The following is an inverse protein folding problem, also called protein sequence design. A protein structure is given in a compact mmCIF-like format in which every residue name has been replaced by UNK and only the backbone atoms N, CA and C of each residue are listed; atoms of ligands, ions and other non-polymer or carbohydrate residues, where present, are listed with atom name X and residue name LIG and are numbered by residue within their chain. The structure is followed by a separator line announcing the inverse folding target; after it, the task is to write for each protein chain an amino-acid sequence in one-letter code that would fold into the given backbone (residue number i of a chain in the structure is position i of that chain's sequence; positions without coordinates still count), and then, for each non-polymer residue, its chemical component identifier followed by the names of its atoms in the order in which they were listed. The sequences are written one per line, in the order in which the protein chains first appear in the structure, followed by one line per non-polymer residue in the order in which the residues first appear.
data_IF_084815121270
#
_entry.id   IF_084815121270
#
_cell.length_a   1.000
_cell.length_b   1.000
_cell.length_c   1.000
_cell.angle_alpha   90.00
_cell.angle_beta   90.00
_cell.angle_gamma   90.00
#
_symmetry.space_group_name_H-M   'P 1'
#
loop_
_entity.id
_entity.type
_entity.pdbx_description
1 polymer ?
#
# COMPACT_ATOMS: atom_id res chain seq x y z
N UNK A 1 -25.70 27.51 26.28
CA UNK A 1 -24.22 26.53 26.77
C UNK A 1 -24.73 25.18 25.73
N UNK A 2 -24.94 25.49 24.34
CA UNK A 2 -25.33 24.44 23.47
C UNK A 2 -24.69 25.00 22.04
N UNK A 3 -23.54 25.17 21.41
CA UNK A 3 -23.00 25.22 20.20
C UNK A 3 -21.92 24.33 19.47
N UNK A 4 -21.34 23.61 20.28
CA UNK A 4 -20.78 22.80 20.06
C UNK A 4 -20.41 21.79 18.87
N UNK A 5 -21.85 20.82 19.08
CA UNK A 5 -22.30 19.65 18.69
C UNK A 5 -22.69 19.24 17.05
N UNK A 6 -22.61 20.42 16.50
CA UNK A 6 -23.39 20.26 14.97
C UNK A 6 -22.13 20.46 14.31
N UNK A 7 -21.05 21.15 14.42
CA UNK A 7 -19.52 21.43 13.24
C UNK A 7 -19.41 19.92 13.13
N UNK A 8 -19.21 19.17 14.12
CA UNK A 8 -18.27 17.66 13.82
C UNK A 8 -19.02 17.01 13.11
N UNK A 9 -20.33 17.21 13.26
CA UNK A 9 -21.37 16.03 12.19
C UNK A 9 -21.59 16.99 10.73
N UNK A 10 -21.40 17.94 10.33
CA UNK A 10 -21.03 18.38 9.67
C UNK A 10 -20.18 18.32 8.45
N UNK A 11 -18.55 18.36 9.48
CA UNK A 11 -17.53 18.30 8.75
C UNK A 11 -17.48 16.54 8.33
N UNK A 12 -17.72 15.42 9.23
CA UNK A 12 -17.87 14.10 8.84
C UNK A 12 -18.87 14.00 8.05
N UNK A 13 -20.28 14.35 7.39
CA UNK A 13 -20.67 14.43 6.39
C UNK A 13 -20.18 14.84 5.22
N UNK A 14 -19.41 15.54 4.95
CA UNK A 14 -18.44 16.63 3.88
C UNK A 14 -17.80 15.73 3.88
N UNK A 15 -16.98 15.00 4.56
CA UNK A 15 -15.83 13.92 4.51
C UNK A 15 -16.88 12.86 3.56
N UNK A 16 -17.38 12.11 4.40
CA UNK A 16 -17.87 11.29 3.84
C UNK A 16 -18.70 11.32 1.94
N UNK A 17 -19.05 12.58 1.95
CA UNK A 17 -19.34 12.83 0.49
C UNK A 17 -18.00 12.78 -0.26
N UNK A 18 -17.52 13.17 -0.08
CA UNK A 18 -16.11 13.45 -0.57
C UNK A 18 -15.51 12.02 -1.03
N UNK A 19 -15.55 11.26 0.32
CA UNK A 19 -15.00 9.64 0.02
C UNK A 19 -15.92 8.93 -0.91
N UNK A 20 -17.11 8.83 -1.03
CA UNK A 20 -18.27 8.39 -2.17
C UNK A 20 -18.02 9.17 -3.42
N UNK A 21 -17.53 10.06 -3.25
CA UNK A 21 -17.30 10.74 -4.47
C UNK A 21 -15.89 10.58 -5.74
N UNK A 22 -14.91 10.22 -4.58
CA UNK A 22 -13.88 9.49 -4.86
C UNK A 22 -13.75 7.97 -5.65
N UNK A 23 -14.39 7.46 -4.71
CA UNK A 23 -14.89 5.73 -4.50
C UNK A 23 -15.28 5.32 -5.49
N UNK A 24 -16.27 6.62 -6.49
CA UNK A 24 -17.00 6.09 -7.70
C UNK A 24 -16.31 6.49 -8.91
N UNK A 25 -15.31 7.32 -8.96
CA UNK A 25 -14.49 7.29 -10.10
C UNK A 25 -13.76 6.46 -10.34
N UNK A 26 -13.81 5.64 -11.87
CA UNK A 26 -12.85 5.01 -12.40
C UNK A 26 -11.45 5.42 -12.81
N UNK A 27 -10.79 4.46 -12.48
CA UNK A 27 -9.09 4.69 -12.65
C UNK A 27 -8.60 5.13 -14.68
N UNK A 28 -7.61 6.39 -14.00
CA UNK A 28 -7.18 6.51 -15.27
C UNK A 28 -6.53 5.18 -15.85
N UNK A 29 -5.67 4.99 -17.20
CA UNK A 29 -4.97 4.30 -17.48
C UNK A 29 -3.39 3.65 -17.15
N UNK A 30 -3.19 5.37 -16.42
CA UNK A 30 -1.79 5.29 -15.68
C UNK A 30 -1.57 4.49 -14.27
N UNK A 31 -3.14 4.19 -14.03
CA UNK A 31 -2.89 3.04 -12.82
C UNK A 31 -3.41 1.58 -12.62
N UNK A 32 -3.64 1.14 -14.28
CA UNK A 32 -4.17 0.25 -14.87
C UNK A 32 -2.71 -0.53 -15.40
N UNK A 33 -2.67 -1.82 -14.92
CA UNK A 33 -1.64 -2.59 -15.51
C UNK A 33 -1.91 -4.11 -16.14
N UNK A 34 -1.62 -4.57 -17.07
CA UNK A 34 -1.88 -5.45 -17.42
C UNK A 34 -0.84 -7.09 -17.55
N UNK A 35 -1.51 -8.21 -16.90
CA UNK A 35 -1.02 -9.65 -17.56
C UNK A 35 -1.29 -10.29 -18.32
N UNK A 36 -0.42 -11.28 -18.95
CA UNK A 36 -0.79 -12.63 -19.72
C UNK A 36 -2.07 -12.94 -19.03
N UNK A 37 -3.23 -13.78 -19.48
CA UNK A 37 -4.37 -14.26 -19.00
C UNK A 37 -3.97 -15.72 -19.65
N UNK A 38 -5.37 -16.33 -19.56
CA UNK A 38 -5.49 -17.98 -20.33
C UNK A 38 -5.69 -17.20 -21.45
N UNK A 39 -5.22 -18.24 -22.69
CA UNK A 39 -5.81 -17.56 -24.08
C UNK A 39 -5.77 -16.73 -25.08
N UNK A 40 -3.82 -15.95 -24.28
CA UNK A 40 -3.69 -15.29 -24.91
C UNK A 40 -4.42 -13.50 -24.63
N UNK A 41 -5.17 -13.72 -23.17
CA UNK A 41 -6.01 -12.89 -23.17
C UNK A 41 -4.85 -11.82 -22.41
N UNK A 42 -5.27 -10.44 -22.09
CA UNK A 42 -4.85 -9.75 -20.68
C UNK A 42 -5.68 -9.32 -19.47
N UNK A 43 -5.38 -9.56 -18.42
CA UNK A 43 -5.88 -9.59 -17.58
C UNK A 43 -5.62 -8.28 -16.45
N UNK A 44 -6.38 -6.83 -16.57
CA UNK A 44 -6.05 -5.70 -15.79
C UNK A 44 -5.78 -5.56 -14.54
N UNK A 45 -5.02 -5.12 -13.89
CA UNK A 45 -4.88 -5.25 -12.28
C UNK A 45 -4.31 -3.78 -11.99
N UNK A 46 -4.58 -3.47 -10.68
CA UNK A 46 -3.72 -2.45 -10.53
C UNK A 46 -2.87 -3.08 -9.58
N UNK A 47 -1.32 -2.09 -9.33
CA UNK A 47 -0.25 -3.05 -8.61
C UNK A 47 -0.09 -2.44 -7.13
N UNK A 48 0.34 -3.31 -6.03
CA UNK A 48 -0.06 -3.24 -4.31
C UNK A 48 0.21 -1.83 -4.29
N UNK A 49 1.70 -1.26 -4.73
CA UNK A 49 1.51 -0.10 -4.04
C UNK A 49 0.68 0.83 -4.07
N UNK A 50 0.17 1.05 -5.57
CA UNK A 50 -0.50 1.48 -6.13
C UNK A 50 -2.08 1.43 -5.31
N UNK A 51 -2.62 0.19 -4.88
CA UNK A 51 -3.74 -0.12 -3.89
C UNK A 51 -3.44 1.09 -2.66
N UNK A 52 -2.53 1.01 -2.22
CA UNK A 52 -2.27 1.39 -0.79
C UNK A 52 -1.88 2.77 -0.76
N UNK A 53 -1.61 3.42 -1.75
CA UNK A 53 -1.27 5.44 -2.05
C UNK A 53 -2.64 5.61 -2.20
N UNK A 54 -3.87 4.86 -3.27
CA UNK A 54 -4.85 5.44 -3.40
C UNK A 54 -5.87 5.21 -2.03
N UNK A 55 -5.86 4.46 -1.36
CA UNK A 55 -6.20 4.07 0.00
C UNK A 55 -5.41 4.90 1.39
N UNK A 56 -4.59 5.52 0.96
CA UNK A 56 -4.22 6.69 1.97
C UNK A 56 -4.85 8.15 1.16
N UNK A 57 -4.76 8.50 0.13
CA UNK A 57 -5.04 9.40 -0.47
C UNK A 57 -7.03 9.44 -0.10
N UNK A 58 -7.50 8.54 0.03
CA UNK A 58 -8.81 8.76 0.12
C UNK A 58 -9.70 8.71 0.80
N UNK A 59 -8.92 7.38 2.11
CA UNK A 59 -9.34 7.44 3.76
C UNK A 59 -8.71 8.19 4.28
N UNK A 60 -7.31 8.51 3.94
CA UNK A 60 -6.57 9.49 5.23
C UNK A 60 -5.50 8.04 5.46
N UNK A 61 -3.88 8.10 5.71
CA UNK A 61 -2.95 7.41 6.39
C UNK A 61 -3.51 6.98 7.27
N UNK A 62 -4.40 7.28 8.51
CA UNK A 62 -4.84 7.04 9.76
C UNK A 62 -6.38 6.67 9.43
N UNK A 63 -6.94 6.61 8.32
CA UNK A 63 -8.33 6.40 8.01
C UNK A 63 -9.04 4.99 7.83
N UNK A 64 -7.65 4.36 7.73
CA UNK A 64 -7.72 3.00 7.55
C UNK A 64 -6.77 1.74 7.98
N UNK A 65 -7.46 0.51 8.19
CA UNK A 65 -6.11 -0.40 8.47
C UNK A 65 -6.20 -1.97 7.87
N UNK A 66 -5.06 -2.66 8.09
CA UNK A 66 -4.94 -3.99 7.34
C UNK A 66 -5.09 -5.25 8.15
N UNK A 67 -5.41 -5.67 8.52
CA UNK A 67 -5.10 -7.22 9.04
C UNK A 67 -5.08 -8.20 8.12
N UNK A 68 -3.55 -9.25 8.21
CA UNK A 68 -4.00 -11.03 7.79
C UNK A 68 -4.72 -11.64 8.95
N UNK A 69 -5.71 -11.63 8.40
CA UNK A 69 -6.71 -12.77 9.71
C UNK A 69 -6.43 -14.06 9.91
N UNK A 70 -5.84 -14.68 8.27
CA UNK A 70 -5.01 -16.07 8.16
C UNK A 70 -4.63 -15.94 6.74
N UNK A 71 -3.36 -16.85 7.24
CA UNK A 71 -2.21 -17.57 6.03
C UNK A 71 -2.49 -18.51 6.25
N UNK A 72 -2.85 -19.83 4.78
CA UNK A 72 -2.39 -21.08 5.13
C UNK A 72 -1.96 -21.63 3.74
N UNK A 73 -1.09 -22.45 4.13
CA UNK A 73 -0.58 -22.91 3.03
C UNK A 73 -1.63 -24.26 2.14
N UNK A 74 -2.06 -24.11 1.14
CA UNK A 74 -2.96 -25.14 0.61
C UNK A 74 -2.53 -26.26 -0.07
N UNK A 75 -1.24 -25.89 -0.81
CA UNK A 75 -0.42 -26.99 -1.34
C UNK A 75 1.20 -27.23 -1.03
N UNK A 76 1.81 -27.84 -1.06
CA UNK A 76 3.09 -27.79 -1.13
C UNK A 76 3.77 -29.00 -1.33
N UNK A 77 4.26 -29.58 -3.15
CA UNK A 77 4.69 -30.35 -3.22
C UNK A 77 6.13 -30.38 -4.03
N UNK A 78 6.76 -31.46 -3.72
CA UNK A 78 8.62 -31.27 -4.13
C UNK A 78 8.66 -32.25 -5.08
N UNK A 79 9.23 -32.36 -6.43
CA UNK A 79 9.35 -33.09 -7.61
C UNK A 79 10.55 -32.92 -8.36
N UNK A 80 11.23 -33.38 -8.57
CA UNK A 80 12.68 -33.39 -9.16
C UNK A 80 13.48 -32.20 -8.38
N UNK A 81 13.74 -32.45 -6.89
CA UNK A 81 14.12 -31.14 -6.31
C UNK A 81 13.88 -29.94 -5.85
N UNK A 82 12.57 -29.97 -7.12
CA UNK A 82 12.13 -28.17 -6.71
C UNK A 82 10.92 -28.17 -6.00
N UNK A 83 9.90 -26.95 -5.99
CA UNK A 83 9.43 -27.22 -4.83
C UNK A 83 8.05 -26.06 -5.44
N UNK A 84 7.37 -26.33 -5.42
CA UNK A 84 5.77 -25.88 -6.25
C UNK A 84 5.17 -25.64 -4.66
N UNK A 85 4.73 -24.33 -4.47
CA UNK A 85 3.65 -24.05 -3.43
C UNK A 85 2.48 -22.57 -3.68
N UNK A 86 1.45 -23.13 -3.19
CA UNK A 86 0.01 -22.21 -2.77
C UNK A 86 -0.39 -22.09 -1.51
N UNK A 87 -0.64 -20.72 -2.06
CA UNK A 87 -0.78 -20.30 -0.31
C UNK A 87 -2.34 -19.26 -0.16
N UNK A 88 -3.01 -19.67 0.41
CA UNK A 88 -4.17 -18.64 0.72
C UNK A 88 -3.91 -17.37 1.78
N UNK A 89 -4.43 -16.50 1.55
CA UNK A 89 -4.16 -15.15 2.35
C UNK A 89 -5.60 -14.72 2.79
N UNK A 90 -6.28 -14.27 4.08
CA UNK A 90 -7.52 -13.86 4.33
C UNK A 90 -7.10 -12.16 5.04
N UNK A 91 -7.56 -11.04 4.45
CA UNK A 91 -7.13 -10.06 4.52
C UNK A 91 -8.62 -9.00 5.05
N UNK A 92 -8.45 -8.58 6.02
CA UNK A 92 -9.71 -7.65 6.94
C UNK A 92 -9.24 -5.96 6.55
N UNK A 93 -9.28 -5.39 6.11
CA UNK A 93 -9.37 -3.93 5.69
C UNK A 93 -10.49 -3.16 6.66
N UNK A 94 -10.15 -2.60 7.67
CA UNK A 94 -11.23 -1.63 8.47
C UNK A 94 -11.15 0.01 8.27
N UNK A 95 -12.29 0.81 8.20
CA UNK A 95 -11.98 1.67 8.09
C UNK A 95 -11.86 2.43 9.79
N UNK A 96 -11.81 3.80 9.72
CA UNK A 96 -11.92 4.25 10.71
C UNK A 96 -13.26 4.62 11.84
N UNK A 97 -14.44 4.34 11.16
CA UNK A 97 -15.85 3.81 11.37
C UNK A 97 -15.96 2.27 11.76
N UNK A 98 -15.26 1.56 11.85
CA UNK A 98 -15.20 0.75 12.18
C UNK A 98 -15.64 -0.65 10.69
N UNK A 99 -16.73 -0.22 9.92
CA UNK A 99 -16.85 -0.82 8.92
C UNK A 99 -15.85 -1.52 8.28
N UNK A 100 -15.80 -2.64 7.89
CA UNK A 100 -14.69 -3.51 7.21
C UNK A 100 -14.85 -4.35 6.07
N UNK A 101 -14.27 -4.52 4.93
CA UNK A 101 -14.50 -5.43 4.06
C UNK A 101 -13.50 -6.63 3.89
N UNK A 102 -13.47 -7.97 4.08
CA UNK A 102 -12.55 -9.13 3.96
C UNK A 102 -12.71 -9.42 2.41
N UNK A 103 -11.43 -10.07 1.84
CA UNK A 103 -11.05 -11.29 1.04
C UNK A 103 -10.40 -11.79 0.93
N UNK A 104 -10.15 -12.99 -0.10
CA UNK A 104 -9.20 -14.31 0.05
C UNK A 104 -8.46 -13.85 -0.99
N UNK A 105 -6.92 -13.71 -1.21
CA UNK A 105 -6.08 -13.44 -1.96
C UNK A 105 -4.95 -15.09 -2.45
N UNK A 106 -4.32 -15.20 -3.35
CA UNK A 106 -4.12 -16.65 -3.31
C UNK A 106 -2.51 -16.19 -4.09
N UNK A 107 -1.49 -17.12 -3.49
CA UNK A 107 0.05 -16.30 -4.19
C UNK A 107 0.90 -17.60 -4.26
N UNK A 108 1.39 -17.82 -5.15
CA UNK A 108 2.20 -19.29 -6.09
C UNK A 108 3.74 -19.08 -6.39
N UNK A 109 4.34 -20.07 -5.69
CA UNK A 109 5.45 -19.92 -6.62
C UNK A 109 5.81 -21.34 -7.09
N UNK A 110 5.64 -21.60 -8.53
CA UNK A 110 6.37 -22.79 -9.27
C UNK A 110 7.70 -23.03 -9.45
N UNK A 111 8.12 -24.35 -9.40
CA UNK A 111 9.81 -24.83 -9.46
C UNK A 111 10.60 -24.46 -9.28
N UNK A 112 10.56 -23.47 -7.80
CA UNK A 112 11.67 -23.15 -6.98
C UNK A 112 12.76 -24.11 -6.52
N UNK A 113 14.01 -23.93 -6.95
CA UNK A 113 14.79 -24.65 -6.23
C UNK A 113 14.95 -24.52 -4.53
N UNK A 114 15.06 -23.46 -3.83
CA UNK A 114 14.75 -23.83 -2.10
C UNK A 114 13.22 -23.30 -2.03
N UNK A 115 12.87 -23.72 -1.00
CA UNK A 115 11.75 -23.77 -0.21
C UNK A 115 11.50 -22.52 0.23
N UNK A 116 12.80 -21.69 0.99
CA UNK A 116 12.61 -20.33 1.35
C UNK A 116 12.12 -18.99 0.35
N UNK A 117 12.64 -19.33 -0.70
CA UNK A 117 12.25 -18.80 -1.96
C UNK A 117 10.76 -18.58 -2.43
N UNK A 118 10.50 -20.26 -2.08
CA UNK A 118 8.85 -20.70 -2.71
C UNK A 118 8.05 -19.85 -1.88
N UNK A 119 8.11 -19.79 -0.23
CA UNK A 119 7.51 -19.37 0.58
C UNK A 119 7.61 -18.08 0.58
N UNK A 120 8.81 -17.22 0.33
CA UNK A 120 8.52 -15.98 0.64
C UNK A 120 7.86 -15.39 -0.79
N UNK A 121 7.86 -15.56 -1.81
CA UNK A 121 7.12 -15.33 -3.55
C UNK A 121 5.50 -15.41 -2.92
N UNK A 122 5.14 -16.71 -2.58
CA UNK A 122 3.38 -17.42 -2.40
C UNK A 122 3.29 -16.34 -1.13
N UNK A 123 3.93 -16.14 -0.02
CA UNK A 123 3.32 -15.43 1.00
C UNK A 123 2.94 -14.09 0.41
N UNK A 124 3.78 -13.19 0.20
CA UNK A 124 4.05 -11.95 -0.30
C UNK A 124 2.96 -12.02 -1.31
N UNK A 125 3.20 -12.38 -2.42
CA UNK A 125 1.78 -12.27 -3.55
C UNK A 125 0.29 -12.59 -2.89
N UNK A 126 0.41 -13.60 -1.94
CA UNK A 126 -1.07 -14.02 -1.99
C UNK A 126 -1.61 -12.84 -0.73
N UNK A 127 -0.37 -12.42 0.19
CA UNK A 127 -0.90 -11.38 0.75
C UNK A 127 -1.68 -9.93 0.36
N UNK A 128 -0.35 -9.65 -0.95
CA UNK A 128 -0.44 -8.45 -1.92
C UNK A 128 -1.86 -8.16 -2.43
N UNK A 129 -2.58 -9.74 -2.91
CA UNK A 129 -3.61 -10.18 -3.77
C UNK A 129 -4.40 -9.77 -2.74
N UNK A 130 -4.53 -10.80 -1.80
CA UNK A 130 -5.74 -10.61 -0.29
C UNK A 130 -6.09 -8.91 -0.65
N UNK A 131 -5.15 -7.77 -0.42
CA UNK A 131 -4.75 -6.61 0.43
C UNK A 131 -5.59 -5.83 -0.65
N UNK A 132 -5.48 -6.28 -2.20
CA UNK A 132 -6.19 -5.58 -3.37
C UNK A 132 -7.41 -5.81 -4.02
N UNK A 133 -7.75 -7.14 -3.16
CA UNK A 133 -9.02 -8.02 -3.45
C UNK A 133 -9.86 -7.28 -2.12
N UNK A 134 -9.83 -7.30 -1.01
CA UNK A 134 -10.44 -6.68 -0.23
C UNK A 134 -10.82 -4.76 -0.22
N UNK A 135 -9.47 -4.65 -0.87
CA UNK A 135 -9.79 -2.76 -0.98
C UNK A 135 -10.90 -2.28 -2.09
N UNK A 136 -10.84 -3.29 -3.43
CA UNK A 136 -12.06 -2.64 -4.57
C UNK A 136 -13.52 -2.81 -3.77
N UNK A 137 -13.43 -3.46 -3.04
CA UNK A 137 -14.75 -4.08 -2.96
C UNK A 137 -15.23 -2.25 -2.02
N UNK A 138 -14.81 -1.15 -1.80
CA UNK A 138 -15.21 -0.34 -1.10
C UNK A 138 -15.59 0.88 -2.61
N UNK A 139 -14.93 0.47 -3.80
CA UNK A 139 -14.94 0.78 -4.88
C UNK A 139 -14.52 1.05 -5.87
N UNK A 140 -15.12 1.55 -7.26
CA UNK A 140 -14.15 1.55 -8.54
C UNK A 140 -13.14 1.85 -8.49
N UNK A 141 -12.46 3.34 -7.92
CA UNK A 141 -11.07 3.87 -7.86
C UNK A 141 -10.43 2.76 -6.80
N UNK A 142 -10.64 2.18 -6.21
CA UNK A 142 -9.56 0.82 -5.64
C UNK A 142 -9.70 -0.24 -6.14
N UNK A 143 -9.80 -0.13 -7.53
CA UNK A 143 -9.39 -1.34 -8.30
C UNK A 143 -10.59 -2.48 -8.65
N UNK A 144 -12.28 -1.68 -8.59
CA UNK A 144 -13.13 -2.35 -9.27
C UNK A 144 -13.31 -2.48 -10.23
N UNK A 145 -13.25 -1.12 -10.97
CA UNK A 145 -13.35 -1.12 -12.38
C UNK A 145 -12.46 -1.77 -13.36
N UNK A 146 -11.21 -2.64 -12.76
CA UNK A 146 -10.75 -3.41 -13.31
C UNK A 146 -11.13 -4.79 -13.84
N UNK A 147 -12.53 -4.57 -13.12
CA UNK A 147 -13.71 -6.18 -13.38
C UNK A 147 -14.83 -5.83 -14.80
N UNK A 148 -14.40 -4.67 -14.68
CA UNK A 148 -15.60 -4.54 -15.97
C UNK A 148 -15.09 -3.97 -17.65
N UNK A 149 -15.46 -5.41 -18.15
CA UNK A 149 -14.81 -5.32 -19.34
C UNK A 149 -15.31 -3.93 -20.30
N UNK A 150 -16.14 -3.63 -20.39
CA UNK A 150 -16.59 -2.51 -21.17
C UNK A 150 -15.80 -1.16 -20.99
N UNK A 151 -15.75 -1.04 -19.45
CA UNK A 151 -14.71 -0.15 -19.20
C UNK A 151 -13.52 -0.31 -19.70
N UNK A 152 -12.58 -1.68 -19.62
CA UNK A 152 -11.39 -1.18 -19.93
C UNK A 152 -11.09 -1.93 -21.65
N UNK A 153 -12.71 -1.86 -22.22
CA UNK A 153 -12.18 -1.49 -23.88
C UNK A 153 -11.90 -0.17 -24.03
N UNK A 154 -12.81 0.62 -23.47
CA UNK A 154 -12.70 2.22 -24.31
C UNK A 154 -10.97 2.76 -23.11
N UNK A 155 -10.23 2.30 -22.00
CA UNK A 155 -9.41 2.95 -21.31
C UNK A 155 -8.39 2.06 -21.97
N UNK A 156 -8.64 1.28 -22.48
CA UNK A 156 -7.15 0.49 -23.51
C UNK A 156 -7.01 1.87 -25.16
N UNK A 157 -7.97 2.46 -25.17
CA UNK A 157 -7.80 4.10 -26.27
C UNK A 157 -7.35 5.17 -25.68
N UNK A 158 -7.28 4.90 -24.43
CA UNK A 158 -6.95 6.52 -23.85
C UNK A 158 -5.40 6.28 -23.67
N UNK A 159 -4.66 7.33 -24.33
CA UNK A 159 -3.38 7.44 -24.24
C UNK A 159 -2.98 7.59 -23.21
N UNK A 160 -1.56 7.03 -22.54
CA UNK A 160 -1.39 7.27 -20.81
C UNK A 160 -0.04 8.35 -20.93
N UNK A 161 -1.06 9.42 -19.72
CA UNK A 161 0.31 10.44 -19.93
C UNK A 161 1.86 9.67 -19.02
N UNK A 162 2.32 11.13 -19.97
CA UNK A 162 4.00 10.44 -19.53
C UNK A 162 4.16 10.61 -17.59
N UNK A 163 4.79 9.42 -17.29
CA UNK A 163 5.38 9.40 -15.58
C UNK A 163 6.17 10.54 -15.58
N UNK A 164 5.06 11.13 -14.17
CA UNK A 164 5.92 12.91 -14.16
C UNK A 164 7.63 12.62 -13.96
N UNK A 165 8.21 13.11 -14.18
CA UNK A 165 10.44 12.85 -13.83
C UNK A 165 9.88 13.22 -12.33
N UNK A 166 10.87 13.04 -11.89
CA UNK A 166 10.87 12.16 -10.55
C UNK A 166 11.56 13.64 -10.08
N UNK A 167 10.88 14.32 -8.85
CA UNK A 167 11.19 15.37 -8.37
C UNK A 167 12.69 15.43 -7.21
N UNK A 168 13.64 15.50 -7.63
CA UNK A 168 14.64 15.08 -7.21
C UNK A 168 14.63 15.91 -5.67
N UNK A 169 14.48 17.03 -5.54
CA UNK A 169 14.09 18.08 -4.22
C UNK A 169 13.19 17.80 -3.20
N UNK A 170 12.13 16.92 -3.50
CA UNK A 170 11.12 16.20 -3.03
C UNK A 170 11.48 14.64 -2.39
N UNK A 171 12.86 14.12 -2.63
CA UNK A 171 12.77 12.79 -1.85
C UNK A 171 13.28 13.24 -0.42
N UNK A 172 12.69 12.24 0.47
CA UNK A 172 13.43 12.40 2.04
C UNK A 172 15.22 11.64 2.05
N UNK A 173 15.83 12.30 2.30
CA UNK A 173 17.30 12.03 2.67
C UNK A 173 17.83 11.55 3.97
N UNK A 174 18.57 11.18 3.43
CA UNK A 174 19.53 10.67 4.72
C UNK A 174 19.54 11.92 6.40
N UNK A 175 20.20 12.99 5.55
CA UNK A 175 20.24 13.97 6.60
C UNK A 175 19.53 15.00 7.70
N UNK A 176 18.02 14.68 6.41
CA UNK A 176 16.45 15.29 7.26
C UNK A 176 15.80 14.12 7.98
N UNK A 177 16.89 12.56 8.09
CA UNK A 177 16.70 12.20 9.02
C UNK A 177 17.11 12.24 10.34
N UNK A 178 18.25 12.85 10.48
CA UNK A 178 19.05 12.85 11.83
C UNK A 178 19.18 14.29 11.76
N UNK A 179 18.43 15.40 11.37
CA UNK A 179 18.01 16.75 11.62
C UNK A 179 16.44 16.71 12.84
N UNK A 180 16.14 15.74 12.54
CA UNK A 180 14.94 15.39 13.26
C UNK A 180 15.29 14.92 14.99
N UNK A 181 15.91 14.16 14.66
CA UNK A 181 17.06 13.29 16.02
C UNK A 181 17.63 14.74 16.84
N UNK A 182 18.24 15.29 16.02
CA UNK A 182 19.09 16.47 16.73
C UNK A 182 18.37 17.53 17.17
N UNK A 183 17.24 17.28 17.25
CA UNK A 183 16.26 18.21 17.65
C UNK A 183 15.18 17.98 19.15
N UNK A 184 15.77 16.80 19.40
CA UNK A 184 15.04 15.96 20.63
C UNK A 184 16.34 16.05 21.59
N UNK A 185 17.06 16.35 21.46
CA UNK A 185 18.54 16.38 22.09
C UNK A 185 18.76 17.75 22.96
N UNK A 186 18.59 19.02 22.01
CA UNK A 186 18.82 20.35 22.60
C UNK A 186 18.22 20.72 24.17
N UNK A 187 17.22 20.06 24.50
CA UNK A 187 16.45 20.32 25.84
C UNK A 187 17.15 19.80 27.29
N UNK A 188 17.90 18.99 26.64
CA UNK A 188 19.21 18.83 28.00
C UNK A 188 20.44 18.69 28.10
N UNK A 189 20.87 20.22 27.91
CA UNK A 189 22.54 20.16 28.07
C UNK A 189 22.14 22.04 28.42
N UNK A 190 21.65 22.05 29.33
CA UNK A 190 22.09 23.23 30.63
C UNK A 190 22.92 22.39 31.91
N UNK A 191 24.41 21.77 31.49
CA UNK A 191 25.53 21.71 32.10
C UNK A 191 26.58 20.63 31.78
N UNK A 192 27.14 21.15 30.89
CA UNK A 192 28.46 20.32 31.07
C UNK A 192 30.13 21.45 30.72
N UNK A 193 30.13 22.61 31.05
CA UNK A 193 31.44 23.09 31.32
C UNK A 193 32.64 21.87 31.28
N UNK A 194 33.46 22.03 29.92
CA UNK A 194 34.22 21.34 30.66
C UNK A 194 35.93 22.34 29.56
N UNK A 195 36.77 22.49 30.33
CA UNK A 195 37.77 23.33 30.00
C UNK A 195 38.66 22.61 28.63
N UNK A 196 39.12 23.43 27.53
CA UNK A 196 40.30 22.58 26.64
C UNK A 196 41.15 23.16 27.53
N UNK A 197 42.00 22.16 28.03
CA UNK A 197 43.11 22.46 28.48
C UNK A 197 43.96 22.42 27.08
N UNK A 198 44.54 23.89 26.55
CA UNK A 198 45.97 23.64 26.09
C UNK A 198 46.91 22.30 26.05
N UNK A 199 46.96 21.28 24.77
CA UNK A 199 48.37 20.78 25.02
C UNK A 199 48.88 20.93 23.67
N UNK A 200 50.06 22.21 23.74
CA UNK A 200 51.31 22.17 22.83
C UNK A 200 52.13 21.15 22.46
N UNK A 201 52.73 20.96 21.66
CA UNK A 201 54.12 20.62 20.73
C UNK A 201 55.40 19.87 22.35
N UNK A 202 55.20 19.06 22.09
CA UNK A 202 56.53 18.72 21.70
C UNK A 202 56.79 16.99 21.66
N UNK A 203 57.67 16.43 20.63
CA UNK A 203 57.91 14.71 20.70
C UNK A 203 57.51 14.15 19.49
#
# INVERSE_FOLDING_TARGET
MKKEKNNDSSISLSRRNKISKELEKRLGPEFISYRPGFGGSKVAYIEGWTAIALANKIFGYDGWSSEIKNMNIDYMDVENKKVSIGVSCVIRITLQNGNYKEDVGFGSSENQRFKSEAYQKAKKEAATDALKRALRQFGNCLGNCCYDKEFLKDIQKITKQENHKIDTNNLFRRYEFFKYEGLNTKENSSDMSFEMGNLDSNI
#
